data_IF_260373202304
#
_entry.id   IF_260373202304
#
_cell.length_a   1.000
_cell.length_b   1.000
_cell.length_c   1.000
_cell.angle_alpha   90.00
_cell.angle_beta   90.00
_cell.angle_gamma   90.00
#
_symmetry.space_group_name_H-M   'P 1'
#
loop_
_entity.id
_entity.type
_entity.pdbx_description
1 polymer ?
#
# COMPACT_ATOMS: atom_id res chain seq x y z
N UNK A 1 11.84 15.63 1.31
CA UNK A 1 11.33 15.80 -0.39
C UNK A 1 10.50 14.84 -0.14
N UNK A 2 9.57 14.41 -0.68
CA UNK A 2 8.41 13.76 -0.72
C UNK A 2 8.29 13.19 -2.22
N UNK A 3 8.94 11.67 -2.01
CA UNK A 3 8.59 11.01 -3.07
C UNK A 3 6.91 9.60 -3.53
N UNK A 4 6.64 10.13 -4.65
CA UNK A 4 5.44 9.23 -4.72
C UNK A 4 4.74 8.48 -6.14
N UNK A 5 4.70 7.36 -5.98
CA UNK A 5 4.63 6.53 -7.57
C UNK A 5 2.78 6.71 -7.40
N UNK A 6 2.68 7.11 -8.73
CA UNK A 6 1.09 7.14 -8.92
C UNK A 6 1.50 6.64 -10.51
N UNK A 7 -0.58 6.38 -10.70
CA UNK A 7 -0.74 5.73 -12.05
C UNK A 7 -1.83 7.22 -12.69
N UNK A 8 -1.87 7.37 -14.29
CA UNK A 8 -2.42 8.13 -14.74
C UNK A 8 -3.13 7.56 -15.88
N UNK A 9 -3.88 7.17 -16.15
CA UNK A 9 -4.73 6.91 -17.94
C UNK A 9 -3.55 7.45 -19.18
N UNK A 10 -2.99 6.67 -19.87
CA UNK A 10 -2.74 7.13 -21.24
C UNK A 10 -3.13 7.33 -22.04
N UNK A 11 -2.87 8.80 -22.55
CA UNK A 11 -3.38 9.81 -23.70
C UNK A 11 -2.58 10.12 -24.70
N UNK A 12 -3.00 9.40 -25.98
CA UNK A 12 -2.29 9.51 -27.17
C UNK A 12 -1.38 10.96 -27.35
N UNK A 13 -0.86 10.77 -27.82
CA UNK A 13 -0.08 12.55 -28.13
C UNK A 13 -0.18 12.70 -29.58
N UNK A 14 -1.83 12.86 -30.34
CA UNK A 14 -1.96 13.10 -31.43
C UNK A 14 -1.97 14.23 -31.28
N UNK A 15 -2.02 14.88 -33.09
CA UNK A 15 -1.97 16.05 -33.58
C UNK A 15 -3.25 16.99 -33.14
N UNK A 16 -4.20 16.43 -33.19
CA UNK A 16 -5.67 16.93 -32.67
C UNK A 16 -5.66 17.37 -31.38
N UNK A 17 -4.97 16.67 -30.19
CA UNK A 17 -4.84 16.96 -29.13
C UNK A 17 -3.57 17.96 -28.78
N UNK A 18 -3.09 18.23 -29.63
CA UNK A 18 -1.77 19.38 -29.61
C UNK A 18 -2.62 20.28 -29.95
N UNK A 19 -3.63 20.69 -30.78
CA UNK A 19 -4.06 22.20 -31.44
C UNK A 19 -4.74 22.24 -30.81
N UNK A 20 -6.02 21.32 -30.17
CA UNK A 20 -6.81 21.51 -29.31
C UNK A 20 -5.95 22.11 -28.06
N UNK A 21 -5.13 21.44 -27.30
CA UNK A 21 -4.70 21.95 -26.15
C UNK A 21 -3.94 23.82 -26.79
N UNK A 22 -3.94 23.57 -27.35
CA UNK A 22 -3.37 25.54 -27.90
C UNK A 22 -4.42 26.14 -28.48
N UNK A 23 -5.78 25.35 -28.81
CA UNK A 23 -6.93 26.60 -28.97
C UNK A 23 -7.45 26.71 -27.58
N UNK A 24 -7.72 26.09 -26.80
CA UNK A 24 -8.32 25.82 -25.60
C UNK A 24 -7.34 26.96 -24.31
N UNK A 25 -5.81 26.93 -24.49
CA UNK A 25 -5.17 27.68 -23.35
C UNK A 25 -5.31 29.06 -24.33
N UNK A 26 -5.32 29.14 -25.40
CA UNK A 26 -5.92 30.63 -26.26
C UNK A 26 -6.87 31.13 -26.04
N UNK A 27 -8.13 30.21 -25.72
CA UNK A 27 -9.09 30.89 -25.16
C UNK A 27 -9.72 31.38 -23.84
N UNK A 28 -9.19 29.96 -23.08
CA UNK A 28 -8.92 30.04 -21.80
C UNK A 28 -8.57 31.50 -21.23
N UNK A 29 -7.31 31.92 -21.21
CA UNK A 29 -6.53 33.36 -21.14
C UNK A 29 -7.43 34.54 -21.64
N UNK A 30 -7.94 34.41 -22.56
CA UNK A 30 -8.99 35.27 -23.42
C UNK A 30 -10.75 35.77 -22.12
N UNK A 31 -10.90 34.34 -21.91
CA UNK A 31 -12.14 34.20 -21.24
C UNK A 31 -12.08 34.96 -19.66
N UNK A 32 -10.83 34.04 -19.02
CA UNK A 32 -10.52 34.53 -17.69
C UNK A 32 -9.19 35.18 -17.46
N UNK A 33 -9.14 36.58 -17.98
CA UNK A 33 -8.29 37.41 -17.54
C UNK A 33 -7.90 37.41 -16.02
N UNK A 34 -8.80 36.70 -15.19
CA UNK A 34 -7.95 36.68 -13.89
C UNK A 34 -8.41 35.68 -12.80
N UNK A 35 -9.08 34.46 -13.42
CA UNK A 35 -10.10 33.65 -12.46
C UNK A 35 -9.03 32.15 -12.51
N UNK A 36 -8.60 31.83 -11.15
CA UNK A 36 -8.18 30.36 -10.91
C UNK A 36 -9.69 30.52 -9.73
N UNK A 37 -10.27 28.76 -10.44
CA UNK A 37 -11.88 28.30 -9.48
C UNK A 37 -12.97 29.13 -9.79
N UNK A 38 -13.89 28.54 -11.11
CA UNK A 38 -15.30 28.37 -10.23
C UNK A 38 -15.96 28.00 -11.65
N UNK A 39 -16.65 27.49 -11.80
CA UNK A 39 -17.54 26.37 -13.31
C UNK A 39 -19.10 26.96 -12.77
N UNK A 40 -19.23 27.70 -14.24
CA UNK A 40 -20.81 27.97 -14.11
C UNK A 40 -21.28 27.23 -15.45
N UNK A 41 -22.07 26.20 -14.97
CA UNK A 41 -22.93 26.13 -16.69
C UNK A 41 -24.26 25.69 -15.66
N UNK A 42 -25.34 26.82 -16.07
CA UNK A 42 -26.58 26.31 -16.08
C UNK A 42 -27.18 25.80 -16.44
N UNK A 43 -27.77 24.65 -15.95
CA UNK A 43 -28.65 23.65 -17.03
C UNK A 43 -30.49 24.40 -16.76
N UNK A 44 -30.79 24.14 -18.00
CA UNK A 44 -31.84 24.46 -18.41
C UNK A 44 -32.49 22.98 -18.39
N UNK A 45 -33.79 22.34 -17.82
CA UNK A 45 -34.47 21.61 -17.49
C UNK A 45 -34.49 20.03 -17.71
N UNK A 46 -34.21 19.80 -16.33
CA UNK A 46 -34.64 18.74 -16.05
C UNK A 46 -35.70 18.38 -14.68
N UNK A 47 -36.72 18.11 -15.19
CA UNK A 47 -37.93 17.98 -14.06
C UNK A 47 -37.72 16.79 -13.19
N UNK A 48 -37.93 16.97 -11.88
CA UNK A 48 -37.54 16.84 -10.16
C UNK A 48 -38.71 16.26 -10.06
N UNK A 49 -39.48 14.96 -9.55
CA UNK A 49 -40.28 14.73 -9.55
C UNK A 49 -39.73 15.67 -7.39
N UNK A 50 -40.91 15.93 -6.56
CA UNK A 50 -40.83 15.83 -5.44
C UNK A 50 -41.21 15.04 -4.56
N UNK A 51 -40.65 14.27 -3.69
CA UNK A 51 -41.54 13.83 -2.72
C UNK A 51 -42.05 14.09 -1.25
N UNK A 52 -43.22 13.47 -1.05
CA UNK A 52 -44.47 14.16 -0.39
C UNK A 52 -44.06 14.71 1.07
N UNK A 53 -43.36 13.46 1.67
CA UNK A 53 -42.46 13.40 3.27
C UNK A 53 -41.35 13.73 3.47
N UNK A 54 -40.60 14.67 3.47
CA UNK A 54 -39.08 15.25 3.95
C UNK A 54 -39.16 15.50 5.01
N UNK A 55 -38.44 15.40 6.34
CA UNK A 55 -38.31 15.91 7.19
C UNK A 55 -36.91 16.75 7.11
N UNK A 56 -36.16 16.47 6.41
CA UNK A 56 -34.89 17.31 6.16
C UNK A 56 -35.08 17.70 4.68
N UNK A 57 -34.13 19.00 4.10
CA UNK A 57 -34.01 19.53 2.98
C UNK A 57 -33.42 18.27 1.81
N UNK A 58 -32.60 17.55 2.49
CA UNK A 58 -31.79 16.58 1.32
C UNK A 58 -33.09 15.11 1.22
N UNK A 59 -34.20 14.98 1.97
CA UNK A 59 -35.19 13.83 1.94
C UNK A 59 -36.03 15.02 0.57
N UNK A 60 -36.16 15.78 0.81
CA UNK A 60 -37.08 16.87 -0.40
C UNK A 60 -36.37 17.06 -1.56
N UNK A 61 -34.97 16.26 -2.15
CA UNK A 61 -34.16 16.20 -3.28
C UNK A 61 -35.28 15.37 -4.47
N UNK A 62 -35.85 15.96 -5.34
CA UNK A 62 -36.63 15.05 -6.23
C UNK A 62 -35.39 14.05 -7.23
N UNK A 63 -36.40 12.89 -7.51
CA UNK A 63 -35.57 12.18 -8.29
C UNK A 63 -36.01 12.55 -9.71
N UNK A 64 -35.22 12.35 -10.65
CA UNK A 64 -35.51 12.58 -11.94
C UNK A 64 -36.12 11.85 -12.63
N UNK A 65 -37.41 12.18 -12.96
CA UNK A 65 -38.18 10.87 -13.58
C UNK A 65 -37.68 10.38 -15.05
N UNK A 66 -36.24 10.90 -15.55
CA UNK A 66 -35.80 10.33 -16.82
C UNK A 66 -34.13 9.98 -16.53
N UNK A 67 -34.25 9.99 -15.02
CA UNK A 67 -33.03 9.89 -14.68
C UNK A 67 -32.27 8.33 -15.07
N UNK A 68 -33.11 7.29 -15.24
CA UNK A 68 -33.24 5.94 -14.78
C UNK A 68 -32.56 6.01 -16.77
N UNK A 69 -33.48 6.31 -17.97
CA UNK A 69 -33.09 6.83 -19.07
C UNK A 69 -32.20 7.50 -19.73
N UNK A 70 -31.87 8.55 -18.77
CA UNK A 70 -30.54 8.85 -18.87
C UNK A 70 -29.10 8.41 -18.56
N UNK A 71 -29.27 7.96 -17.29
CA UNK A 71 -27.98 6.85 -17.22
C UNK A 71 -27.57 5.64 -18.00
N UNK A 72 -28.83 5.45 -18.25
CA UNK A 72 -28.75 3.90 -19.59
C UNK A 72 -28.45 4.52 -20.61
N UNK A 73 -28.77 5.80 -21.14
CA UNK A 73 -28.08 6.26 -22.17
C UNK A 73 -26.67 6.69 -22.51
N UNK A 74 -26.04 7.44 -21.05
CA UNK A 74 -24.95 7.65 -20.42
C UNK A 74 -23.97 6.12 -20.62
N UNK A 75 -24.27 5.02 -19.85
CA UNK A 75 -23.74 4.05 -19.62
C UNK A 75 -23.34 3.40 -21.06
N UNK A 76 -24.34 3.25 -22.31
CA UNK A 76 -24.36 2.82 -23.49
C UNK A 76 -23.56 4.03 -24.32
N UNK A 77 -23.33 4.90 -23.74
CA UNK A 77 -22.19 5.96 -24.95
C UNK A 77 -20.77 5.31 -24.90
N UNK A 78 -20.62 5.18 -26.76
CA UNK A 78 -18.95 5.05 -26.71
C UNK A 78 -19.30 6.34 -28.09
N UNK A 79 -17.90 6.71 -27.99
CA UNK A 79 -17.10 7.25 -28.96
C UNK A 79 -15.55 7.37 -28.92
N UNK A 80 -15.07 7.71 -30.09
CA UNK A 80 -13.39 8.31 -30.22
C UNK A 80 -13.30 9.97 -29.56
N UNK A 81 -12.31 10.44 -28.67
CA UNK A 81 -12.30 11.29 -28.68
C UNK A 81 -10.80 11.87 -28.98
N UNK A 82 -10.17 12.86 -28.30
CA UNK A 82 -9.03 13.32 -28.43
C UNK A 82 -8.22 12.51 -27.74
N UNK A 83 -8.85 12.14 -26.35
CA UNK A 83 -8.08 10.49 -25.44
C UNK A 83 -8.24 9.49 -25.98
N UNK A 84 -8.57 9.09 -27.20
CA UNK A 84 -9.06 7.46 -27.41
C UNK A 84 -10.57 7.52 -27.38
N UNK A 85 -10.44 5.68 -27.17
CA UNK A 85 -11.89 5.48 -27.61
C UNK A 85 -12.39 5.68 -25.98
N UNK A 86 -13.52 6.20 -25.73
CA UNK A 86 -13.95 6.50 -24.66
C UNK A 86 -15.25 5.23 -24.59
N UNK A 87 -15.56 4.60 -23.76
CA UNK A 87 -16.25 3.39 -23.08
C UNK A 87 -16.67 2.98 -21.55
N UNK A 88 -17.62 3.29 -21.20
CA UNK A 88 -18.04 2.97 -19.60
C UNK A 88 -18.19 1.44 -20.12
N UNK A 89 -17.77 0.56 -18.78
CA UNK A 89 -17.83 -0.36 -18.15
C UNK A 89 -18.32 -0.66 -16.49
N UNK A 90 -19.12 -1.33 -16.44
CA UNK A 90 -20.25 -1.21 -14.94
C UNK A 90 -20.04 0.18 -14.76
N UNK A 91 -19.66 1.27 -15.30
CA UNK A 91 -20.06 3.07 -14.73
C UNK A 91 -18.57 3.22 -14.61
N UNK A 92 -17.51 3.19 -14.96
CA UNK A 92 -16.15 2.98 -15.36
C UNK A 92 -15.27 3.55 -16.48
N UNK A 93 -14.58 4.39 -16.77
CA UNK A 93 -13.88 4.70 -17.95
C UNK A 93 -13.13 3.71 -18.17
N UNK A 94 -13.02 2.58 -19.42
CA UNK A 94 -12.46 1.83 -19.28
C UNK A 94 -11.02 1.92 -20.37
N UNK A 95 -9.92 2.56 -19.46
CA UNK A 95 -8.76 3.02 -20.23
C UNK A 95 -7.91 1.77 -20.69
N UNK A 96 -7.30 2.03 -21.64
CA UNK A 96 -6.56 0.63 -22.31
C UNK A 96 -5.48 0.89 -22.08
N UNK A 97 -4.61 1.73 -21.75
CA UNK A 97 -3.36 1.96 -21.19
C UNK A 97 -3.29 2.88 -19.94
N UNK A 98 -2.41 2.51 -19.04
CA UNK A 98 -2.25 3.65 -17.99
C UNK A 98 -0.65 4.17 -18.09
N UNK A 99 -0.06 4.95 -17.75
CA UNK A 99 1.61 5.61 -17.09
C UNK A 99 1.63 5.37 -15.90
N UNK A 100 2.94 4.76 -15.65
CA UNK A 100 3.10 4.85 -14.52
C UNK A 100 3.93 5.99 -13.99
N UNK A 101 3.53 6.99 -13.03
CA UNK A 101 4.40 8.15 -12.87
C UNK A 101 5.55 7.59 -11.24
N UNK A 102 6.58 8.31 -11.54
CA UNK A 102 7.69 8.72 -10.55
C UNK A 102 7.22 10.22 -9.77
N UNK A 103 6.71 10.55 -8.95
CA UNK A 103 6.89 12.02 -8.38
C UNK A 103 7.57 11.98 -7.40
N UNK A 104 9.03 13.16 -7.70
CA UNK A 104 9.60 13.69 -6.50
C UNK A 104 9.74 15.06 -6.70
N UNK A 105 9.50 15.02 -5.25
CA UNK A 105 9.33 16.92 -5.06
C UNK A 105 7.92 17.23 -5.66
N UNK A 106 8.13 18.24 -6.52
CA UNK A 106 7.58 19.29 -7.44
C UNK A 106 7.19 18.51 -9.30
N UNK A 107 8.28 17.90 -9.26
CA UNK A 107 8.12 16.59 -10.75
C UNK A 107 7.67 15.55 -10.94
N UNK A 108 7.26 15.06 -11.83
CA UNK A 108 6.71 13.90 -12.01
C UNK A 108 7.50 13.30 -13.34
N UNK A 109 7.77 12.30 -13.75
CA UNK A 109 8.05 11.40 -14.61
C UNK A 109 7.36 9.94 -15.05
N UNK A 110 6.86 10.04 -16.08
CA UNK A 110 6.52 8.66 -16.38
C UNK A 110 8.00 7.60 -16.50
N UNK A 111 7.61 6.51 -16.11
CA UNK A 111 8.60 5.27 -15.84
C UNK A 111 8.22 3.82 -16.83
N UNK A 112 6.94 3.94 -17.00
CA UNK A 112 6.92 3.11 -17.47
C UNK A 112 5.33 2.82 -17.94
N UNK A 113 4.62 2.07 -18.71
CA UNK A 113 3.10 1.50 -19.01
C UNK A 113 2.37 0.58 -19.21
N UNK A 114 1.42 0.49 -18.36
CA UNK A 114 0.50 -1.33 -17.67
C UNK A 114 -0.60 -1.23 -18.87
N UNK A 115 -0.83 -2.41 -19.47
CA UNK A 115 -1.96 -2.45 -20.13
C UNK A 115 -2.74 -4.19 -20.03
N UNK A 116 -3.78 -4.17 -19.49
CA UNK A 116 -4.19 -5.38 -19.34
C UNK A 116 -3.98 -6.79 -19.56
N UNK A 117 -3.66 -6.63 -21.27
CA UNK A 117 -2.52 -7.78 -21.72
C UNK A 117 -1.25 -7.77 -21.75
N UNK A 118 -0.39 -6.73 -21.84
CA UNK A 118 1.17 -6.69 -21.75
C UNK A 118 1.73 -6.71 -19.80
N UNK A 119 1.15 -6.56 -19.54
CA UNK A 119 1.36 -5.97 -18.01
C UNK A 119 2.52 -5.16 -18.06
N UNK A 120 3.73 -4.35 -17.36
CA UNK A 120 4.43 -3.16 -17.20
C UNK A 120 5.32 -3.17 -18.60
N UNK A 121 5.21 -2.12 -19.07
CA UNK A 121 6.37 -2.13 -20.18
C UNK A 121 6.75 -0.59 -20.33
N UNK A 122 7.84 -0.19 -21.07
CA UNK A 122 8.56 0.92 -21.39
C UNK A 122 8.70 0.70 -23.31
N UNK A 123 8.64 2.08 -23.43
CA UNK A 123 8.36 2.14 -24.83
C UNK A 123 10.37 2.44 -25.50
N UNK A 124 10.75 1.42 -25.58
CA UNK A 124 12.25 1.52 -26.14
C UNK A 124 11.89 -0.48 -26.99
N UNK A 125 12.50 0.37 -28.32
CA UNK A 125 12.63 -0.89 -28.88
C UNK A 125 13.38 -1.71 -29.01
N UNK A 126 13.68 -2.57 -27.46
CA UNK A 126 14.09 -3.61 -27.24
C UNK A 126 12.73 -5.01 -26.07
N UNK A 127 12.94 -5.78 -26.52
CA UNK A 127 11.78 -6.86 -25.37
C UNK A 127 13.26 -6.89 -24.33
N UNK A 128 13.51 -6.86 -22.90
CA UNK A 128 13.73 -7.17 -21.96
C UNK A 128 14.26 -5.65 -20.99
N UNK A 129 14.06 -5.89 -19.70
CA UNK A 129 14.81 -5.03 -18.61
C UNK A 129 14.91 -3.61 -19.33
N UNK A 130 13.88 -3.51 -18.32
CA UNK A 130 14.43 -1.91 -17.25
C UNK A 130 13.06 -0.69 -17.09
N UNK A 131 11.97 -1.01 -16.76
CA UNK A 131 11.32 0.14 -16.29
C UNK A 131 12.15 1.11 -15.71
N UNK A 132 11.87 2.63 -15.87
CA UNK A 132 12.66 3.61 -15.33
C UNK A 132 13.26 3.80 -14.16
N UNK A 133 14.42 4.07 -13.82
CA UNK A 133 15.19 4.18 -12.95
C UNK A 133 13.95 5.45 -11.84
N UNK A 134 13.70 4.33 -10.83
CA UNK A 134 12.67 4.90 -9.73
C UNK A 134 13.66 5.54 -8.70
N UNK A 135 13.48 6.40 -8.21
CA UNK A 135 13.42 7.25 -6.74
C UNK A 135 12.66 6.70 -5.86
N UNK A 136 13.14 6.11 -4.73
CA UNK A 136 12.44 5.92 -3.83
C UNK A 136 12.59 7.22 -3.01
N UNK A 137 11.63 6.72 -2.01
CA UNK A 137 11.72 7.71 -0.67
C UNK A 137 13.37 7.43 0.20
N UNK A 138 13.93 8.78 0.43
CA UNK A 138 15.23 8.86 0.72
C UNK A 138 16.29 9.21 -0.52
N UNK A 139 15.52 9.60 -1.23
CA UNK A 139 16.71 9.90 -2.44
C UNK A 139 17.23 8.43 -3.24
N UNK A 140 16.93 7.23 -3.04
CA UNK A 140 17.25 6.42 -3.44
C UNK A 140 16.59 5.85 -4.58
N UNK A 141 18.13 5.28 -4.97
CA UNK A 141 17.46 4.42 -6.66
C UNK A 141 17.57 3.36 -6.15
N UNK A 142 18.49 2.72 -5.20
CA UNK A 142 18.06 1.11 -4.91
C UNK A 142 16.84 0.76 -4.37
N UNK A 143 15.66 0.08 -4.90
CA UNK A 143 15.02 -0.99 -4.81
C UNK A 143 14.92 -1.26 -3.60
N UNK A 144 13.82 -0.85 -2.58
CA UNK A 144 13.28 -0.82 -1.42
C UNK A 144 13.42 -2.77 -1.30
N UNK A 145 13.91 -3.56 -0.18
CA UNK A 145 13.96 -4.48 0.15
C UNK A 145 12.24 -5.29 0.27
N UNK A 146 11.52 -4.02 0.33
CA UNK A 146 10.26 -4.73 0.81
C UNK A 146 9.50 -4.43 2.57
N UNK A 147 8.89 -5.26 2.64
CA UNK A 147 8.65 -5.26 4.62
C UNK A 147 9.52 -6.11 4.94
N UNK A 148 10.54 -6.42 4.47
CA UNK A 148 11.86 -7.65 5.29
C UNK A 148 12.32 -6.73 6.72
N UNK A 149 12.02 -8.22 7.02
CA UNK A 149 12.67 -7.90 8.97
C UNK A 149 13.97 -7.59 8.55
N UNK A 150 14.53 -6.71 9.02
CA UNK A 150 15.81 -6.17 9.35
C UNK A 150 16.85 -7.35 9.72
N UNK A 151 17.61 -8.23 8.99
CA UNK A 151 18.51 -8.85 9.74
C UNK A 151 19.66 -8.83 9.69
N UNK A 152 20.38 -7.32 9.63
CA UNK A 152 21.32 -6.12 10.37
C UNK A 152 20.73 -5.44 11.84
N UNK A 153 20.71 -6.43 12.94
CA UNK A 153 21.07 -5.24 14.36
C UNK A 153 19.66 -5.98 15.16
N UNK A 154 18.34 -6.15 15.31
CA UNK A 154 18.34 -7.13 16.08
C UNK A 154 17.50 -8.32 16.01
N UNK A 155 17.76 -9.13 16.58
CA UNK A 155 17.53 -10.40 17.13
C UNK A 155 15.79 -10.56 17.44
N UNK A 156 15.50 -11.70 16.90
CA UNK A 156 14.05 -11.79 17.64
C UNK A 156 14.26 -12.86 19.04
N UNK A 157 13.76 -12.15 19.83
CA UNK A 157 13.80 -12.46 21.08
C UNK A 157 12.88 -13.37 21.61
N UNK A 158 13.28 -14.55 22.01
CA UNK A 158 11.95 -15.75 22.42
C UNK A 158 12.62 -15.98 23.54
N UNK A 159 10.95 -15.98 24.25
CA UNK A 159 11.07 -15.91 25.72
C UNK A 159 10.59 -17.68 25.71
N UNK A 160 11.15 -18.05 27.15
CA UNK A 160 10.86 -19.32 27.09
C UNK A 160 10.99 -19.57 28.49
N UNK A 161 9.78 -20.94 28.99
CA UNK A 161 9.74 -21.10 30.54
C UNK A 161 11.22 -21.23 31.17
N UNK A 162 10.81 -21.03 32.29
CA UNK A 162 11.58 -22.02 33.10
C UNK A 162 11.17 -22.82 34.13
N UNK A 163 10.97 -24.43 34.41
CA UNK A 163 10.33 -24.85 35.14
C UNK A 163 10.95 -26.52 35.74
N UNK A 164 10.58 -26.44 36.95
CA UNK A 164 11.47 -28.06 37.98
C UNK A 164 10.32 -29.04 37.23
N UNK A 165 10.62 -29.43 36.72
CA UNK A 165 9.77 -30.99 36.57
C UNK A 165 9.68 -31.60 35.19
N UNK A 166 9.05 -31.33 34.20
CA UNK A 166 8.48 -31.18 32.67
C UNK A 166 9.68 -30.79 32.02
N UNK A 167 10.95 -31.57 31.46
CA UNK A 167 11.91 -31.28 30.52
C UNK A 167 11.88 -31.09 29.55
N UNK A 168 10.86 -32.06 28.89
CA UNK A 168 10.81 -32.81 27.61
C UNK A 168 10.63 -31.75 26.24
N UNK A 169 9.46 -31.07 27.25
CA UNK A 169 9.07 -29.70 26.26
C UNK A 169 10.17 -28.66 25.52
N UNK A 170 11.01 -28.16 27.10
CA UNK A 170 11.48 -27.14 27.51
C UNK A 170 12.28 -27.39 28.45
N UNK A 171 13.88 -27.77 28.25
CA UNK A 171 14.57 -27.58 29.70
C UNK A 171 16.15 -26.22 29.37
N UNK A 172 16.01 -25.54 30.25
CA UNK A 172 17.07 -24.24 30.31
C UNK A 172 18.01 -24.94 30.94
N UNK A 173 19.09 -25.23 30.61
CA UNK A 173 20.75 -25.43 31.60
C UNK A 173 21.78 -24.23 31.28
N UNK A 174 22.37 -23.97 32.80
CA UNK A 174 23.51 -22.46 32.78
C UNK A 174 24.39 -23.63 33.25
N UNK A 175 25.39 -23.00 32.09
CA UNK A 175 26.98 -23.96 32.14
C UNK A 175 27.67 -22.72 33.18
N UNK A 176 28.27 -23.00 34.21
CA UNK A 176 28.54 -22.18 35.14
C UNK A 176 30.31 -22.07 34.38
N UNK A 177 30.50 -22.16 33.70
CA UNK A 177 32.17 -22.24 33.22
C UNK A 177 31.81 -21.47 32.10
N UNK A 178 30.86 -21.23 31.10
CA UNK A 178 30.89 -20.38 30.12
C UNK A 178 30.30 -19.26 30.08
N UNK A 179 29.43 -19.39 31.17
CA UNK A 179 28.09 -18.30 31.56
C UNK A 179 27.33 -18.11 30.29
N UNK A 180 27.23 -19.26 29.72
CA UNK A 180 26.14 -19.50 28.40
C UNK A 180 25.11 -20.31 29.04
N UNK A 181 23.80 -20.23 28.06
CA UNK A 181 22.32 -20.66 28.58
C UNK A 181 22.24 -21.23 27.40
N UNK A 182 21.94 -22.55 27.81
CA UNK A 182 21.48 -23.48 26.23
C UNK A 182 19.96 -24.36 26.98
N UNK A 183 19.10 -24.13 25.92
CA UNK A 183 18.01 -24.25 25.63
C UNK A 183 17.83 -25.14 24.88
N UNK A 184 16.90 -26.46 25.37
CA UNK A 184 16.59 -27.81 24.40
C UNK A 184 15.26 -27.77 24.76
N UNK A 185 15.06 -29.41 23.88
CA UNK A 185 13.20 -29.92 24.33
C UNK A 185 12.15 -29.47 22.80
N UNK A 186 11.40 -30.39 22.96
CA UNK A 186 10.79 -30.70 21.71
C UNK A 186 10.34 -29.65 21.37
N UNK A 187 9.52 -28.67 21.69
CA UNK A 187 9.35 -27.39 21.26
C UNK A 187 10.37 -26.48 20.69
N UNK A 188 11.82 -26.60 21.35
CA UNK A 188 12.92 -26.22 20.58
C UNK A 188 13.23 -26.60 19.01
N UNK A 189 13.51 -28.17 19.17
CA UNK A 189 13.61 -28.78 17.86
C UNK A 189 12.42 -28.47 17.00
N UNK A 190 10.92 -28.19 17.16
CA UNK A 190 10.33 -27.84 16.24
C UNK A 190 10.53 -26.52 15.82
N UNK A 191 10.88 -25.51 16.43
CA UNK A 191 10.98 -23.71 16.20
C UNK A 191 12.00 -24.00 15.78
N UNK A 192 13.56 -24.58 15.78
CA UNK A 192 14.65 -24.33 14.96
C UNK A 192 14.30 -25.02 13.25
N UNK A 193 13.62 -26.23 13.63
CA UNK A 193 13.37 -26.21 12.12
C UNK A 193 12.39 -25.79 11.40
N UNK A 194 11.77 -25.09 12.10
CA UNK A 194 10.52 -24.08 11.48
C UNK A 194 11.89 -23.42 10.75
N UNK A 195 12.45 -22.69 11.71
CA UNK A 195 13.74 -21.52 11.13
C UNK A 195 14.11 -21.73 9.97
N UNK A 196 14.79 -23.06 10.35
CA UNK A 196 15.53 -23.39 9.14
C UNK A 196 14.86 -23.76 7.98
N UNK A 197 13.49 -24.07 7.81
CA UNK A 197 12.98 -24.12 6.57
C UNK A 197 11.93 -22.56 5.92
N UNK A 198 12.70 -21.37 6.08
CA UNK A 198 12.29 -20.26 6.65
C UNK A 198 13.43 -19.71 4.88
N UNK A 199 12.43 -19.13 3.80
CA UNK A 199 13.37 -19.10 2.91
C UNK A 199 14.28 -17.64 2.47
N UNK A 200 14.73 -17.20 4.06
CA UNK A 200 15.47 -16.13 4.74
C UNK A 200 15.54 -16.28 6.31
N UNK A 201 17.08 -15.78 6.00
CA UNK A 201 17.63 -15.93 7.85
C UNK A 201 17.04 -15.05 8.13
N UNK A 202 16.33 -15.98 9.74
CA UNK A 202 16.38 -15.07 10.79
C UNK A 202 17.04 -15.43 12.30
N UNK A 203 17.65 -14.25 12.52
CA UNK A 203 18.51 -14.04 13.32
C UNK A 203 17.85 -14.33 15.18
N UNK A 204 17.84 -15.08 15.64
CA UNK A 204 17.28 -14.92 16.85
C UNK A 204 17.89 -15.45 18.10
N UNK A 205 17.88 -14.77 19.10
CA UNK A 205 18.48 -15.27 20.74
C UNK A 205 17.14 -15.89 21.67
N UNK A 206 17.82 -16.99 22.70
CA UNK A 206 16.21 -17.30 23.58
C UNK A 206 16.73 -16.29 25.13
N UNK A 207 15.87 -15.82 25.50
CA UNK A 207 15.67 -15.55 26.89
C UNK A 207 14.84 -16.47 27.87
N UNK A 208 15.67 -16.55 29.08
CA UNK A 208 15.11 -17.41 29.84
C UNK A 208 14.08 -16.39 31.10
N UNK A 209 12.50 -17.01 31.07
CA UNK A 209 11.95 -16.17 32.12
C UNK A 209 12.21 -16.88 33.27
N UNK A 210 13.65 -16.02 33.96
CA UNK A 210 14.15 -16.81 35.38
C UNK A 210 13.88 -15.41 36.14
N UNK A 211 14.47 -15.26 37.31
CA UNK A 211 14.73 -14.95 38.42
C UNK A 211 16.47 -14.33 38.42
N UNK A 212 17.25 -13.79 38.53
CA UNK A 212 18.51 -13.44 39.14
C UNK A 212 19.07 -15.27 39.97
N UNK A 213 18.11 -15.93 41.07
CA UNK A 213 18.41 -17.35 41.33
C UNK A 213 18.22 -17.94 40.55
N UNK A 214 17.62 -17.67 39.31
CA UNK A 214 17.30 -19.13 38.29
C UNK A 214 16.46 -19.87 38.51
N UNK A 215 15.31 -19.17 38.96
CA UNK A 215 14.17 -19.70 39.34
C UNK A 215 13.34 -18.81 38.41
N UNK A 216 11.94 -19.53 38.30
CA UNK A 216 10.79 -19.04 37.34
C UNK A 216 10.94 -17.38 37.62
N UNK A 217 10.56 -16.58 36.95
CA UNK A 217 9.97 -15.37 36.88
C UNK A 217 8.91 -14.96 37.22
N UNK A 218 7.82 -16.36 37.10
CA UNK A 218 6.28 -15.85 37.51
C UNK A 218 5.62 -16.76 36.77
N UNK A 219 3.83 -17.00 36.80
CA UNK A 219 3.88 -17.83 35.72
C UNK A 219 3.52 -17.21 34.39
N UNK A 220 3.18 -18.74 33.53
CA UNK A 220 2.74 -18.29 32.00
C UNK A 220 2.19 -17.19 31.60
N UNK A 221 0.85 -16.78 32.12
CA UNK A 221 -0.05 -15.39 32.17
C UNK A 221 0.86 -14.63 32.38
N UNK A 222 1.99 -14.54 33.04
CA UNK A 222 2.74 -13.21 33.30
C UNK A 222 3.64 -13.00 32.47
N UNK A 223 4.76 -14.38 31.79
CA UNK A 223 5.16 -14.64 30.59
C UNK A 223 4.53 -14.02 29.36
N UNK A 224 3.06 -14.09 29.13
CA UNK A 224 2.83 -13.94 27.61
C UNK A 224 2.40 -12.22 27.73
N UNK A 225 2.11 -11.42 29.30
CA UNK A 225 1.69 -10.42 29.40
C UNK A 225 3.11 -9.40 29.23
N UNK A 226 4.05 -10.28 29.21
CA UNK A 226 5.87 -9.53 29.33
C UNK A 226 5.86 -9.37 27.79
N UNK A 227 5.45 -10.41 27.00
CA UNK A 227 5.68 -10.20 25.25
C UNK A 227 4.66 -9.50 24.51
N UNK A 228 3.63 -9.06 25.22
CA UNK A 228 2.32 -8.15 24.96
C UNK A 228 2.98 -6.89 25.40
N UNK A 229 3.90 -6.75 26.32
CA UNK A 229 4.05 -5.22 26.74
C UNK A 229 5.35 -5.06 26.25
N UNK A 230 5.94 -6.05 25.21
CA UNK A 230 7.48 -5.78 24.33
C UNK A 230 8.46 -5.78 25.46
N UNK A 231 9.67 -6.72 24.83
CA UNK A 231 10.38 -7.29 25.58
C UNK A 231 11.40 -5.93 25.99
N UNK A 232 11.53 -5.09 25.12
CA UNK A 232 12.17 -3.65 25.63
C UNK A 232 12.21 -3.35 27.49
N UNK A 233 11.14 -4.39 28.09
CA UNK A 233 10.97 -4.01 30.09
C UNK A 233 12.34 -4.95 30.55
N UNK A 234 12.63 -5.16 29.76
CA UNK A 234 13.83 -6.52 30.52
C UNK A 234 15.00 -6.08 31.09
N UNK A 235 15.08 -4.84 30.51
CA UNK A 235 16.98 -3.89 31.14
C UNK A 235 16.54 -3.38 32.13
N UNK A 236 15.22 -3.08 32.50
CA UNK A 236 15.09 -2.79 33.73
C UNK A 236 13.84 -3.12 34.88
N UNK A 237 14.12 -4.48 34.93
CA UNK A 237 13.68 -5.20 35.99
C UNK A 237 14.24 -6.55 36.52
N UNK A 238 15.20 -6.00 36.19
CA UNK A 238 16.35 -7.37 36.92
C UNK A 238 17.71 -7.04 37.36
#
# INVERSE_FOLDING_TARGET
>A
MQVVLGVRPDVPRTRELKEFTARWKRRLRRENPGAVAAEKVGQTGLGFAKPVNGSTDLETMGVSERGAELLNTMRRTSFVGLSGGFRLVEGQLQSSAFEIVNVVGRWGRGIGFWTPANGLWRELDSPGTHVGLVVWPGESWAVPKGWVVPTTGKKLRVVVPVKHGFKEFVEVRWDNGTNTTTVDGYCIDVFEEVMQSLPYAVSYEFVPFARPDRTSAGTYNDMVHQVFLGVSSFNHLF
#
